data_IF_879336444797
#
_entry.id   IF_879336444797
#
_cell.length_a   1.000
_cell.length_b   1.000
_cell.length_c   1.000
_cell.angle_alpha   90.00
_cell.angle_beta   90.00
_cell.angle_gamma   90.00
#
_symmetry.space_group_name_H-M   'P 1'
#
loop_
_entity.id
_entity.type
_entity.pdbx_description
1 polymer ?
#
# COMPACT_ATOMS: atom_id res chain seq x y z
N UNK A 1 -12.76 -2.03 -10.67
CA UNK A 1 -12.66 -1.24 -9.57
C UNK A 1 -12.68 -1.84 -8.23
N UNK A 2 -11.41 -1.38 -7.89
CA UNK A 2 -10.45 -1.96 -7.12
C UNK A 2 -11.04 -1.08 -5.15
N UNK A 3 -12.37 -1.42 -5.07
CA UNK A 3 -12.96 -0.49 -4.02
C UNK A 3 -12.08 -0.54 -2.79
N UNK A 4 -11.45 0.54 -1.53
CA UNK A 4 -11.52 0.89 -0.57
C UNK A 4 -12.01 -0.69 0.16
N UNK A 5 -11.37 -1.04 0.85
CA UNK A 5 -12.06 -2.08 1.73
C UNK A 5 -12.91 -0.96 2.91
N UNK A 6 -14.08 -1.25 3.24
CA UNK A 6 -15.17 -0.57 3.74
C UNK A 6 -14.41 -0.22 5.59
N UNK A 7 -14.65 0.95 6.36
CA UNK A 7 -14.34 0.74 7.45
C UNK A 7 -14.96 -0.24 8.72
N UNK A 8 -16.09 -0.51 8.05
CA UNK A 8 -16.74 -1.86 9.11
C UNK A 8 -16.12 -3.13 8.75
N UNK A 9 -15.47 -3.25 7.74
CA UNK A 9 -14.82 -4.73 7.31
C UNK A 9 -13.73 -4.78 8.05
N UNK A 10 -12.84 -3.85 7.86
CA UNK A 10 -11.40 -4.01 8.45
C UNK A 10 -11.81 -3.96 9.99
N UNK A 11 -12.55 -3.20 10.51
CA UNK A 11 -13.32 -3.35 12.20
C UNK A 11 -13.16 -4.49 12.39
N UNK A 12 -14.11 -5.65 11.68
CA UNK A 12 -14.41 -6.48 11.56
C UNK A 12 -13.67 -7.66 11.47
N UNK A 13 -12.66 -7.93 10.76
CA UNK A 13 -11.42 -8.65 10.82
C UNK A 13 -10.74 -8.50 11.60
N UNK A 14 -10.62 -7.41 12.00
CA UNK A 14 -9.12 -6.92 13.35
C UNK A 14 -10.21 -7.20 15.07
N UNK A 15 -11.17 -7.65 14.91
CA UNK A 15 -12.15 -7.27 15.32
C UNK A 15 -11.49 -9.31 16.30
N UNK A 16 -11.61 -10.25 14.74
CA UNK A 16 -11.66 -11.43 15.35
C UNK A 16 -10.37 -11.66 15.49
N UNK A 17 -8.82 -10.88 14.72
CA UNK A 17 -7.75 -10.95 15.11
C UNK A 17 -7.37 -10.28 16.48
N UNK A 18 -7.74 -9.73 17.11
CA UNK A 18 -7.90 -9.45 18.17
C UNK A 18 -8.29 -10.38 19.11
N UNK A 19 -8.67 -11.08 19.29
CA UNK A 19 -10.00 -12.17 19.99
C UNK A 19 -8.56 -13.41 19.94
N UNK A 20 -8.61 -13.94 18.63
CA UNK A 20 -7.65 -14.64 18.52
C UNK A 20 -5.88 -14.39 19.23
N UNK A 21 -5.29 -13.36 18.62
CA UNK A 21 -4.43 -12.62 18.97
C UNK A 21 -4.25 -13.22 20.90
N UNK A 22 -5.27 -12.63 21.62
CA UNK A 22 -4.93 -12.23 22.89
C UNK A 22 -6.05 -13.19 24.05
N UNK A 23 -6.68 -14.58 23.36
CA UNK A 23 -7.40 -14.77 24.23
C UNK A 23 -7.90 -16.44 22.96
N UNK A 24 -7.04 -16.61 22.07
CA UNK A 24 -7.11 -17.90 21.50
C UNK A 24 -8.68 -17.96 20.96
N UNK A 25 -9.41 -16.60 20.52
CA UNK A 25 -11.15 -17.28 20.32
C UNK A 25 -11.84 -16.04 19.67
N UNK A 26 -12.38 -16.25 18.56
CA UNK A 26 -13.20 -15.22 17.51
C UNK A 26 -13.81 -14.28 18.64
N UNK A 27 -14.43 -14.32 19.54
CA UNK A 27 -14.91 -12.84 20.71
C UNK A 27 -14.21 -12.39 21.25
N UNK A 28 -13.68 -11.76 21.54
CA UNK A 28 -13.00 -10.71 22.35
C UNK A 28 -13.54 -10.29 23.25
N UNK A 29 -13.71 -10.24 24.30
CA UNK A 29 -14.58 -9.67 25.57
C UNK A 29 -13.67 -8.06 25.84
N UNK A 30 -14.62 -6.85 25.78
CA UNK A 30 -14.36 -5.98 25.79
C UNK A 30 -12.61 -5.56 27.07
N UNK A 31 -11.58 -4.68 27.02
CA UNK A 31 -10.80 -4.95 28.14
C UNK A 31 -9.87 -5.60 28.14
N UNK A 32 -9.49 -6.63 27.17
CA UNK A 32 -8.92 -7.67 27.64
C UNK A 32 -7.49 -7.63 26.18
N UNK A 33 -7.25 -6.26 25.95
CA UNK A 33 -6.36 -6.38 24.44
C UNK A 33 -5.18 -5.60 25.58
N UNK A 34 -3.79 -6.25 25.72
CA UNK A 34 -2.89 -5.84 26.32
C UNK A 34 -1.73 -4.44 25.85
N UNK A 35 -2.16 -4.37 24.35
CA UNK A 35 -1.36 -3.83 23.47
C UNK A 35 -2.48 -3.21 22.60
N UNK A 36 -2.75 -1.99 22.44
CA UNK A 36 -3.63 -1.00 21.80
C UNK A 36 -2.81 -1.14 20.05
N UNK A 37 -3.86 -1.72 19.51
CA UNK A 37 -3.91 -2.91 17.87
C UNK A 37 -2.94 -1.67 16.87
N UNK A 38 -3.12 -0.54 16.77
CA UNK A 38 -1.93 0.42 16.46
C UNK A 38 -0.79 0.22 16.51
N UNK A 39 -0.41 -0.47 17.86
CA UNK A 39 1.35 -0.95 18.04
C UNK A 39 1.66 -2.02 17.83
N UNK A 40 0.26 -3.42 18.10
CA UNK A 40 0.42 -4.69 18.03
C UNK A 40 0.80 -4.64 15.73
N UNK A 41 0.11 -3.42 15.04
CA UNK A 41 0.08 -3.88 13.69
C UNK A 41 1.83 -2.96 13.22
N UNK A 42 2.45 -2.53 14.17
CA UNK A 42 3.87 -2.16 13.83
C UNK A 42 4.92 -3.25 13.92
N UNK A 43 6.21 -2.70 12.40
CA UNK A 43 7.33 -3.35 12.43
C UNK A 43 7.83 -4.52 13.36
N UNK A 44 8.46 -5.02 13.84
CA UNK A 44 8.78 -5.77 14.95
C UNK A 44 10.22 -4.86 15.52
N UNK A 45 10.94 -4.54 14.13
CA UNK A 45 11.86 -3.01 14.55
C UNK A 45 11.26 -2.17 15.01
N UNK A 46 10.00 -1.30 14.98
CA UNK A 46 9.17 -0.38 15.40
C UNK A 46 9.05 -0.51 17.03
N UNK A 47 9.05 -1.79 17.48
CA UNK A 47 8.35 -2.16 19.04
C UNK A 47 7.10 -2.26 18.64
N UNK A 48 6.82 -3.10 17.24
CA UNK A 48 5.54 -4.12 17.08
C UNK A 48 5.37 -5.46 17.24
N UNK A 49 4.14 -5.70 16.81
CA UNK A 49 4.08 -7.86 17.06
C UNK A 49 4.39 -8.32 15.41
N UNK A 50 4.45 -7.07 14.74
CA UNK A 50 4.40 -7.17 12.67
C UNK A 50 3.42 -7.86 12.52
N UNK A 51 2.19 -7.62 12.83
CA UNK A 51 0.78 -8.04 12.71
C UNK A 51 1.10 -7.36 11.22
N UNK A 52 0.18 -7.74 10.15
CA UNK A 52 -0.15 -6.71 9.35
C UNK A 52 -1.43 -5.52 9.06
N UNK A 53 -0.92 -4.48 9.46
CA UNK A 53 -2.21 -3.50 9.24
C UNK A 53 -2.81 -3.57 7.85
N UNK A 54 -3.89 -4.06 7.74
CA UNK A 54 -5.19 -4.23 6.43
C UNK A 54 -5.44 -3.19 5.52
N UNK A 55 -5.30 -1.72 6.35
CA UNK A 55 -5.59 -0.44 5.38
C UNK A 55 -3.86 -0.70 4.34
N UNK A 56 -2.43 -0.50 5.14
CA UNK A 56 -1.17 -0.43 4.18
C UNK A 56 -1.32 -1.84 3.70
N UNK A 57 -1.73 -3.18 4.36
CA UNK A 57 -2.02 -4.41 3.17
C UNK A 57 -2.50 -4.29 1.93
N UNK A 58 -4.19 -3.78 2.06
CA UNK A 58 -4.71 -3.16 1.12
C UNK A 58 -3.91 -2.53 -0.08
N UNK A 59 -3.38 -1.42 0.11
CA UNK A 59 -2.62 -0.47 -0.49
C UNK A 59 -1.65 -1.22 -1.40
N UNK A 60 -0.78 -2.06 -0.51
CA UNK A 60 0.67 -2.45 -0.90
C UNK A 60 0.03 -3.34 -2.04
N UNK A 61 -0.95 -4.14 -1.62
CA UNK A 61 -1.94 -5.31 -2.83
C UNK A 61 -1.64 -4.56 -4.36
N UNK A 62 -2.34 -3.00 -4.00
CA UNK A 62 -2.88 -2.16 -5.19
C UNK A 62 -1.95 -1.65 -5.79
N UNK A 63 -0.75 -1.45 -5.17
CA UNK A 63 0.69 -1.22 -6.21
C UNK A 63 1.15 -2.14 -6.91
N UNK A 64 0.74 -3.31 -7.31
CA UNK A 64 1.13 -4.27 -7.77
C UNK A 64 0.05 -3.80 -9.41
N UNK A 65 -0.54 -3.55 -8.84
CA UNK A 65 -1.42 -3.12 -10.36
C UNK A 65 -0.85 -1.88 -11.31
N UNK A 66 -0.82 -0.82 -10.51
CA UNK A 66 0.33 0.24 -11.12
C UNK A 66 1.35 -0.22 -11.76
N UNK A 67 1.91 -1.33 -11.47
CA UNK A 67 3.25 -1.67 -11.69
C UNK A 67 2.92 -2.43 -13.07
N UNK A 68 1.94 -3.39 -13.36
CA UNK A 68 1.17 -4.18 -14.35
C UNK A 68 1.00 -2.67 -15.38
N UNK A 69 0.21 -2.21 -15.05
CA UNK A 69 -0.01 -1.16 -16.14
C UNK A 69 1.17 -0.37 -16.76
N UNK A 70 2.01 -0.30 -16.20
CA UNK A 70 3.58 0.23 -16.37
C UNK A 70 4.09 -0.56 -17.10
N UNK A 71 4.57 -1.84 -16.90
CA UNK A 71 5.27 -3.43 -17.63
C UNK A 71 4.66 -3.88 -18.25
N UNK A 72 2.99 -3.63 -18.80
CA UNK A 72 2.98 -4.42 -19.80
C UNK A 72 1.52 -3.50 -20.51
N UNK A 73 1.42 -2.76 -20.73
CA UNK A 73 0.75 -1.65 -21.62
C UNK A 73 -0.46 -2.00 -22.18
N UNK A 74 0.16 -3.34 -23.12
CA UNK A 74 -0.91 -3.86 -23.87
C UNK A 74 -1.66 -5.07 -23.70
N UNK A 75 -1.04 -5.53 -22.47
CA UNK A 75 -2.05 -6.71 -21.90
C UNK A 75 -3.91 -6.15 -21.51
N UNK A 76 -4.90 -7.12 -21.67
CA UNK A 76 -5.83 -7.07 -21.57
C UNK A 76 -6.50 -6.49 -20.13
N UNK A 77 -5.62 -6.42 -18.94
CA UNK A 77 -5.91 -5.84 -17.54
C UNK A 77 -5.71 -4.60 -17.95
N UNK A 78 -4.89 -4.05 -18.56
CA UNK A 78 -4.94 -2.21 -18.80
C UNK A 78 -6.50 -1.63 -18.84
N UNK A 79 -7.32 -2.41 -19.70
CA UNK A 79 -8.26 -1.89 -20.01
C UNK A 79 -9.17 -1.64 -18.73
N UNK A 80 -8.73 -1.99 -17.56
CA UNK A 80 -9.49 -2.05 -16.52
C UNK A 80 -8.91 -0.57 -15.94
N UNK A 81 -9.96 0.30 -15.41
CA UNK A 81 -10.26 1.70 -14.76
C UNK A 81 -9.83 1.28 -13.12
N UNK A 82 -8.49 1.07 -13.10
CA UNK A 82 -7.81 0.34 -11.80
C UNK A 82 -7.96 2.09 -11.12
N UNK A 83 -9.17 2.25 -10.09
CA UNK A 83 -9.30 3.48 -9.39
C UNK A 83 -8.62 3.21 -8.09
N UNK A 84 -7.17 3.74 -7.89
CA UNK A 84 -6.11 3.99 -6.96
C UNK A 84 -6.04 4.99 -6.22
N UNK A 85 -6.46 5.13 -4.70
CA UNK A 85 -6.71 6.57 -3.68
C UNK A 85 -4.49 6.77 -3.84
N UNK A 86 -4.61 8.24 -3.74
CA UNK A 86 -3.64 9.22 -4.19
C UNK A 86 -2.38 8.05 -2.53
N UNK A 87 -2.59 7.70 -1.56
CA UNK A 87 -1.72 7.52 -0.85
C UNK A 87 -1.00 5.98 -1.72
N UNK A 88 -1.70 5.05 -2.52
CA UNK A 88 -0.97 3.72 -3.25
C UNK A 88 -0.06 4.45 -4.14
N UNK A 89 -0.79 5.86 -5.14
CA UNK A 89 -0.02 6.94 -5.98
C UNK A 89 1.38 6.96 -5.79
N UNK A 90 1.30 7.91 -4.46
CA UNK A 90 2.76 7.59 -3.76
C UNK A 90 3.30 6.70 -3.10
N UNK A 91 3.26 5.92 -2.76
CA UNK A 91 3.46 4.82 -2.71
C UNK A 91 4.31 3.78 -3.70
N UNK A 92 3.45 3.68 -5.00
CA UNK A 92 3.98 3.69 -6.12
C UNK A 92 5.03 4.53 -6.84
N UNK A 93 5.40 6.04 -6.39
CA UNK A 93 6.27 6.37 -6.83
C UNK A 93 7.41 6.18 -6.08
N UNK A 94 7.29 6.28 -5.29
CA UNK A 94 8.40 5.85 -4.09
C UNK A 94 9.28 4.52 -4.08
N UNK A 95 8.35 3.96 -4.40
CA UNK A 95 8.56 2.18 -4.32
C UNK A 95 9.64 1.66 -5.73
N UNK A 96 8.99 2.73 -6.92
CA UNK A 96 9.36 2.46 -8.30
C UNK A 96 10.62 3.67 -8.81
N UNK A 97 11.63 2.26 -9.03
CA UNK A 97 12.97 3.33 -9.63
C UNK A 97 12.41 2.67 -11.15
N UNK A 98 12.78 3.90 -12.12
CA UNK A 98 12.54 4.01 -13.88
C UNK A 98 14.37 4.29 -14.67
N UNK A 99 14.40 2.86 -14.91
CA UNK A 99 15.98 3.31 -15.71
C UNK A 99 15.38 3.53 -16.95
N UNK A 100 15.79 4.95 -17.92
CA UNK A 100 15.68 5.26 -18.91
C UNK A 100 16.17 4.54 -20.20
N UNK A 101 15.22 3.98 -20.77
CA UNK A 101 15.37 2.96 -22.32
C UNK A 101 15.53 3.51 -23.67
N UNK A 102 14.43 3.44 -24.18
CA UNK A 102 14.41 4.20 -25.62
C UNK A 102 13.44 5.40 -25.06
N UNK A 103 12.65 5.91 -23.63
CA UNK A 103 11.75 6.69 -23.18
C UNK A 103 10.46 6.09 -23.34
N UNK A 104 9.89 5.41 -24.18
CA UNK A 104 8.56 5.42 -24.57
C UNK A 104 7.50 4.67 -22.85
N UNK A 105 8.12 4.26 -21.99
CA UNK A 105 7.87 3.80 -20.83
C UNK A 105 7.76 4.47 -19.48
N UNK A 106 9.03 6.30 -19.89
CA UNK A 106 9.43 6.60 -18.60
C UNK A 106 8.46 7.78 -18.76
N UNK A 107 8.40 8.43 -17.86
CA UNK A 107 7.86 9.64 -17.50
C UNK A 107 8.43 10.19 -16.77
N UNK A 108 9.13 11.36 -17.59
CA UNK A 108 10.49 11.59 -17.58
C UNK A 108 10.49 13.23 -15.80
N UNK A 109 9.57 13.49 -15.76
CA UNK A 109 8.91 14.37 -14.65
C UNK A 109 8.41 13.53 -13.25
N UNK A 110 7.31 12.30 -13.28
CA UNK A 110 7.09 11.60 -12.42
C UNK A 110 7.65 10.45 -11.56
N UNK A 111 8.67 10.00 -12.96
CA UNK A 111 9.67 8.76 -12.33
C UNK A 111 11.11 8.96 -11.61
N UNK A 112 11.37 7.70 -10.55
CA UNK A 112 12.32 8.22 -10.32
C UNK A 112 13.23 7.37 -10.94
N UNK A 113 14.01 8.52 -11.86
CA UNK A 113 14.79 8.17 -12.99
C UNK A 113 16.72 8.83 -12.87
N UNK A 114 16.67 9.88 -11.97
CA UNK A 114 17.65 10.43 -11.55
C UNK A 114 18.29 10.38 -10.58
N UNK A 115 19.20 9.40 -10.32
CA UNK A 115 19.46 8.77 -8.76
C UNK A 115 18.28 8.43 -7.90
N UNK A 116 17.03 7.94 -8.49
CA UNK A 116 16.04 7.64 -7.63
C UNK A 116 15.33 9.00 -7.56
N UNK A 117 15.49 9.81 -7.58
CA UNK A 117 14.93 10.83 -7.62
C UNK A 117 13.98 11.38 -8.85
N UNK A 118 12.62 12.12 -8.39
CA UNK A 118 11.67 12.93 -9.82
C UNK A 118 12.31 14.01 -9.77
N UNK A 119 12.55 14.69 -10.88
CA UNK A 119 12.56 15.73 -11.30
C UNK A 119 11.31 17.02 -10.76
N UNK A 120 10.25 16.71 -10.72
CA UNK A 120 9.15 17.51 -9.45
C UNK A 120 9.76 18.02 -8.47
N UNK A 121 10.88 16.90 -7.95
CA UNK A 121 11.14 17.10 -6.27
C UNK A 121 12.24 18.24 -6.53
N UNK A 122 13.18 17.74 -7.32
CA UNK A 122 14.28 18.32 -7.49
C UNK A 122 14.41 19.53 -7.82
N UNK A 123 13.16 20.06 -9.19
CA UNK A 123 13.17 21.65 -9.97
C UNK A 123 11.55 21.83 -9.78
N UNK A 124 10.64 22.00 -8.72
CA UNK A 124 9.40 22.21 -8.53
C UNK A 124 8.61 23.11 -9.09
N UNK A 125 9.75 24.64 -9.58
CA UNK A 125 9.24 25.57 -10.12
C UNK A 125 9.40 26.03 -11.71
N UNK A 126 10.18 25.09 -12.51
CA UNK A 126 10.35 24.67 -13.65
C UNK A 126 9.04 24.02 -14.02
#
# INVERSE_FOLDING_TARGET
MALDLPQWAIKGVDRIRRGYLWRGRKEPKDGHCLVAWGKVTRPKELGGLGVSDLKNLGWALRVRWLWLQKMDPHHPWTMFQIQVPDQVRAMFAVAMETEVGDGTSTLFWEDRGLHGQRIVDIAPRL
#
